data_IF_544025813922
#
_entry.id   IF_544025813922
#
_cell.length_a   1.000
_cell.length_b   1.000
_cell.length_c   1.000
_cell.angle_alpha   90.00
_cell.angle_beta   90.00
_cell.angle_gamma   90.00
#
_symmetry.space_group_name_H-M   'P 1'
#
loop_
_entity.id
_entity.type
_entity.pdbx_description
1 polymer ?
#
# COMPACT_ATOMS: atom_id res chain seq x y z
N UNK A 1 -11.36 -4.96 6.37
CA UNK A 1 -10.99 -5.77 5.49
C UNK A 1 -11.80 -5.85 4.14
N UNK A 2 -10.86 -5.03 3.10
CA UNK A 2 -11.67 -5.14 1.71
C UNK A 2 -10.84 -6.67 0.82
N UNK A 3 -12.01 -7.53 0.54
CA UNK A 3 -11.57 -8.16 -0.21
C UNK A 3 -12.00 -7.96 -1.86
N UNK A 4 -10.55 -7.82 -3.03
CA UNK A 4 -10.99 -7.36 -4.22
C UNK A 4 -10.88 -8.67 -5.08
N UNK A 5 -11.03 -9.92 -4.84
CA UNK A 5 -10.46 -10.73 -5.42
C UNK A 5 -11.37 -11.04 -6.78
N UNK A 6 -12.45 -10.91 -6.94
CA UNK A 6 -13.35 -10.27 -8.25
C UNK A 6 -13.23 -9.55 -8.88
N UNK A 7 -12.70 -8.36 -8.90
CA UNK A 7 -12.19 -7.27 -9.18
C UNK A 7 -11.01 -7.55 -9.71
N UNK A 8 -9.72 -7.91 -9.63
CA UNK A 8 -8.93 -8.48 -9.52
C UNK A 8 -8.66 -9.29 -10.85
N UNK A 9 -9.58 -10.13 -10.89
CA UNK A 9 -10.14 -11.07 -12.08
C UNK A 9 -10.76 -10.77 -13.01
N UNK A 10 -11.51 -9.66 -12.91
CA UNK A 10 -12.42 -9.17 -13.75
C UNK A 10 -11.11 -8.14 -14.71
N UNK A 11 -10.90 -7.07 -14.18
CA UNK A 11 -9.67 -6.50 -14.34
C UNK A 11 -8.53 -7.12 -15.34
N UNK A 12 -8.37 -7.95 -14.68
CA UNK A 12 -7.27 -9.07 -15.29
C UNK A 12 -7.53 -9.56 -16.74
N UNK A 13 -8.54 -10.03 -16.86
CA UNK A 13 -9.18 -10.32 -18.51
C UNK A 13 -8.82 -9.26 -19.48
N UNK A 14 -9.16 -8.16 -18.83
CA UNK A 14 -9.11 -6.98 -19.57
C UNK A 14 -7.39 -6.47 -20.11
N UNK A 15 -6.87 -6.38 -19.31
CA UNK A 15 -5.39 -5.69 -19.04
C UNK A 15 -4.15 -6.39 -17.82
N UNK A 16 -3.36 -6.94 -17.57
CA UNK A 16 -3.08 -8.03 -16.49
C UNK A 16 -2.74 -6.83 -15.52
N UNK A 17 -2.09 -5.81 -16.08
CA UNK A 17 -1.45 -4.79 -15.22
C UNK A 17 -2.88 -3.99 -14.66
N UNK A 18 -3.77 -3.78 -15.00
CA UNK A 18 -4.86 -2.77 -14.57
C UNK A 18 -5.14 -2.37 -13.26
N UNK A 19 -5.53 -3.56 -12.19
CA UNK A 19 -5.89 -3.69 -11.36
C UNK A 19 -4.48 -2.69 -10.70
N UNK A 20 -3.29 -3.33 -10.81
CA UNK A 20 -2.21 -2.79 -10.37
C UNK A 20 -2.21 -1.04 -10.69
N UNK A 21 -2.83 -0.46 -11.72
CA UNK A 21 -2.52 0.98 -11.94
C UNK A 21 -3.62 1.44 -11.19
N UNK A 22 -5.07 0.64 -11.16
CA UNK A 22 -5.97 1.31 -10.15
C UNK A 22 -5.64 2.10 -8.73
N UNK A 23 -4.59 0.42 -8.15
CA UNK A 23 -4.44 0.24 -6.62
C UNK A 23 -3.29 1.41 -6.51
N UNK A 24 -2.37 1.32 -7.72
CA UNK A 24 -1.49 2.49 -6.97
C UNK A 24 -1.84 4.02 -7.30
N UNK A 25 -3.11 4.03 -8.48
CA UNK A 25 -3.25 5.67 -8.24
C UNK A 25 -4.36 5.89 -6.98
N UNK A 26 -5.00 4.77 -6.79
CA UNK A 26 -5.58 5.13 -5.51
C UNK A 26 -4.87 5.23 -3.98
N UNK A 27 -4.04 4.59 -3.87
CA UNK A 27 -2.70 4.44 -2.79
C UNK A 27 -2.22 5.81 -2.74
N UNK A 28 -1.67 6.84 -3.98
CA UNK A 28 -0.94 8.16 -3.88
C UNK A 28 -1.74 9.09 -3.64
N UNK A 29 -3.00 8.91 -4.02
CA UNK A 29 -4.08 10.01 -3.83
C UNK A 29 -4.96 10.08 -2.72
N UNK A 30 -5.36 8.63 -2.03
CA UNK A 30 -6.15 9.28 -1.03
C UNK A 30 -5.07 8.92 0.23
N UNK A 31 -3.76 8.75 0.39
CA UNK A 31 -2.86 8.56 1.50
C UNK A 31 -3.24 9.45 2.29
N UNK A 32 -3.52 10.96 1.66
CA UNK A 32 -3.68 12.14 2.89
C UNK A 32 -5.34 11.98 3.32
N UNK A 33 -6.07 11.65 3.32
CA UNK A 33 -7.43 11.41 2.91
C UNK A 33 -8.07 10.14 3.80
N UNK A 34 -7.99 9.49 3.24
CA UNK A 34 -8.45 7.85 3.36
C UNK A 34 -7.22 7.06 2.96
N UNK A 35 -6.46 6.52 3.65
CA UNK A 35 -5.14 5.73 3.95
C UNK A 35 -5.42 4.15 3.81
N UNK A 36 -4.89 3.44 2.49
CA UNK A 36 -5.29 2.56 2.41
C UNK A 36 -3.72 1.61 2.79
N UNK A 37 -4.11 0.47 3.26
CA UNK A 37 -2.82 -0.19 3.62
C UNK A 37 -2.91 -1.20 2.12
N UNK A 38 -2.26 -1.67 1.23
CA UNK A 38 -1.55 -2.57 -0.16
C UNK A 38 -0.93 -3.75 0.35
N UNK A 39 -0.88 -4.15 -0.67
CA UNK A 39 0.33 -5.14 -1.26
C UNK A 39 1.73 -4.36 -1.42
N UNK A 40 1.49 -3.11 -1.83
CA UNK A 40 3.06 -2.42 -1.90
C UNK A 40 3.50 -2.33 -0.87
N UNK A 41 2.65 -1.85 0.28
CA UNK A 41 3.15 -1.50 1.84
C UNK A 41 3.65 -2.58 2.29
N UNK A 42 2.96 -3.94 2.52
CA UNK A 42 3.89 -5.38 2.37
C UNK A 42 4.85 -5.69 1.67
N UNK A 43 4.62 -5.44 0.66
CA UNK A 43 6.01 -5.86 -0.29
C UNK A 43 7.36 -4.97 0.32
N UNK A 44 7.06 -3.60 0.53
CA UNK A 44 8.41 -2.85 0.45
C UNK A 44 9.11 -3.33 2.19
N UNK A 45 7.61 -3.38 3.30
CA UNK A 45 7.82 -3.60 4.38
C UNK A 45 8.79 -5.34 4.80
N UNK A 46 8.02 -6.04 3.70
CA UNK A 46 8.78 -7.39 3.93
C UNK A 46 10.51 -7.23 3.31
N UNK A 47 10.41 -6.38 2.21
CA UNK A 47 11.88 -6.07 1.96
C UNK A 47 13.43 -5.44 3.21
N UNK A 48 12.16 -4.50 3.77
CA UNK A 48 13.13 -3.58 4.90
C UNK A 48 13.38 -4.83 5.87
N UNK A 49 12.04 -5.44 6.42
CA UNK A 49 12.67 -6.36 7.87
C UNK A 49 13.45 -7.59 7.37
N UNK A 50 13.11 -8.23 6.25
CA UNK A 50 13.68 -9.55 5.69
C UNK A 50 15.38 -9.02 4.54
N UNK A 51 15.27 -7.87 4.06
CA UNK A 51 16.37 -7.64 3.19
C UNK A 51 16.99 -6.14 3.60
N UNK A 52 17.03 -6.16 4.67
CA UNK A 52 17.49 -5.06 5.27
C UNK A 52 19.31 -4.61 4.88
N UNK A 53 19.65 -3.39 4.97
CA UNK A 53 21.50 -2.98 4.80
C UNK A 53 22.36 -3.88 4.90
N UNK A 54 22.45 -5.05 5.82
CA UNK A 54 23.71 -5.81 5.96
C UNK A 54 23.05 -7.06 4.94
N UNK A 55 21.95 -7.48 4.62
CA UNK A 55 21.18 -9.08 3.75
C UNK A 55 22.81 -8.85 3.07
N UNK A 56 22.99 -8.63 1.90
CA UNK A 56 24.02 -8.61 1.09
C UNK A 56 25.13 -9.12 1.47
N UNK A 57 25.89 -8.59 2.59
CA UNK A 57 27.02 -8.41 3.15
C UNK A 57 26.93 -9.85 3.67
N UNK A 58 25.70 -10.05 4.62
CA UNK A 58 25.50 -11.23 5.26
C UNK A 58 25.48 -12.72 4.15
N UNK A 59 24.93 -12.35 3.53
CA UNK A 59 24.97 -13.62 2.37
C UNK A 59 26.07 -14.06 1.72
N UNK A 60 26.76 -12.49 1.67
CA UNK A 60 27.94 -12.63 0.54
C UNK A 60 29.17 -13.74 1.84
N UNK A 61 29.23 -12.93 2.40
CA UNK A 61 30.11 -13.56 3.83
C UNK A 61 29.75 -15.22 3.97
N UNK A 62 28.25 -15.74 4.11
CA UNK A 62 27.92 -17.18 4.25
C UNK A 62 28.52 -17.87 2.99
N UNK A 63 28.39 -17.30 1.83
CA UNK A 63 28.55 -17.90 0.23
C UNK A 63 29.96 -18.45 0.46
N UNK A 64 31.20 -17.14 0.71
CA UNK A 64 32.20 -17.39 1.15
C UNK A 64 32.65 -18.65 2.03
N UNK A 65 32.28 -18.55 3.07
CA UNK A 65 32.44 -19.47 4.16
C UNK A 65 31.52 -21.20 3.68
N UNK A 66 30.73 -21.20 2.79
CA UNK A 66 30.53 -22.34 2.37
C UNK A 66 31.36 -22.50 1.16
N UNK A 67 31.67 -21.88 0.61
CA UNK A 67 32.41 -22.28 -0.86
C UNK A 67 34.04 -22.83 -0.66
N UNK A 68 34.64 -22.14 0.60
CA UNK A 68 36.01 -21.85 1.12
C UNK A 68 36.88 -21.18 0.05
N UNK A 69 36.12 -20.25 -0.78
CA UNK A 69 36.78 -19.31 -1.45
C UNK A 69 35.88 -18.01 -1.66
N UNK A 70 36.72 -16.80 -1.99
CA UNK A 70 36.53 -15.55 -1.92
C UNK A 70 35.61 -15.72 -3.38
N UNK A 71 34.54 -15.22 -3.87
CA UNK A 71 33.40 -15.30 -5.01
C UNK A 71 32.94 -13.99 -4.63
N UNK A 72 32.96 -13.60 -6.29
CA UNK A 72 32.00 -12.01 -6.35
C UNK A 72 31.07 -12.26 -7.13
N UNK A 73 29.64 -13.07 -6.61
CA UNK A 73 28.73 -13.58 -7.50
C UNK A 73 27.87 -12.17 -8.12
N UNK A 74 26.67 -12.74 -9.12
CA UNK A 74 25.99 -11.29 -9.37
C UNK A 74 24.99 -11.34 -8.62
N UNK A 75 24.43 -10.43 -8.37
CA UNK A 75 23.50 -10.04 -6.80
C UNK A 75 22.20 -11.04 -7.90
N UNK A 76 21.87 -11.57 -8.67
CA UNK A 76 20.69 -12.78 -8.91
C UNK A 76 21.30 -14.12 -8.58
N UNK A 77 22.52 -14.41 -8.55
CA UNK A 77 22.86 -15.86 -8.23
C UNK A 77 23.14 -16.33 -6.81
N UNK A 78 23.63 -14.68 -6.06
CA UNK A 78 23.73 -14.45 -5.21
C UNK A 78 22.27 -14.64 -3.96
N UNK A 79 21.29 -14.48 -4.44
CA UNK A 79 19.74 -14.66 -4.26
C UNK A 79 19.38 -16.28 -4.29
N UNK A 80 19.83 -17.13 -5.58
CA UNK A 80 19.50 -18.12 -5.83
C UNK A 80 19.99 -18.50 -5.10
N UNK A 81 21.18 -18.37 -4.34
CA UNK A 81 22.28 -19.39 -3.20
C UNK A 81 21.06 -19.23 -2.03
N UNK A 82 21.19 -18.20 -1.58
CA UNK A 82 20.23 -17.40 -0.45
C UNK A 82 19.07 -18.25 -0.38
N UNK A 83 18.09 -18.29 -1.20
CA UNK A 83 16.94 -18.97 -1.71
C UNK A 83 16.98 -20.52 -1.24
N UNK A 84 18.22 -21.36 -2.01
CA UNK A 84 18.57 -22.77 -1.44
C UNK A 84 19.29 -23.40 0.20
N UNK A 85 19.64 -21.81 0.42
CA UNK A 85 19.78 -21.95 2.26
C UNK A 85 18.82 -21.76 2.82
N UNK A 86 17.52 -21.57 2.86
CA UNK A 86 16.40 -21.27 3.34
C UNK A 86 15.81 -19.77 4.46
N UNK A 87 17.12 -19.14 3.04
CA UNK A 87 16.94 -17.07 3.71
C UNK A 87 16.07 -16.69 2.66
N UNK A 88 15.16 -15.64 3.74
CA UNK A 88 14.52 -15.24 2.62
C UNK A 88 15.21 -14.22 1.71
N UNK A 89 14.80 -13.67 0.59
CA UNK A 89 15.07 -13.22 -0.66
C UNK A 89 14.17 -12.25 -1.55
N UNK A 90 14.74 -11.45 -2.16
CA UNK A 90 13.76 -10.15 -2.92
C UNK A 90 13.11 -10.74 -4.16
N UNK A 91 13.91 -12.04 -4.55
CA UNK A 91 12.93 -12.89 -5.00
C UNK A 91 11.75 -13.86 -4.64
N UNK A 92 11.63 -14.06 -3.38
CA UNK A 92 10.66 -14.54 -2.61
C UNK A 92 9.38 -13.63 -2.29
N UNK A 93 9.90 -12.69 -2.14
CA UNK A 93 8.82 -11.45 -1.32
C UNK A 93 8.38 -11.03 -2.89
N UNK A 94 9.01 -11.05 -4.27
CA UNK A 94 8.24 -10.63 -5.52
C UNK A 94 7.40 -11.37 -5.85
N UNK A 95 7.52 -13.19 -5.54
CA UNK A 95 7.01 -14.17 -5.64
C UNK A 95 5.48 -14.22 -4.90
N UNK A 96 5.39 -13.36 -3.70
CA UNK A 96 4.40 -13.38 -2.84
C UNK A 96 3.49 -12.08 -3.11
N UNK A 97 4.27 -10.68 -3.69
CA UNK A 97 3.53 -9.67 -3.89
C UNK A 97 4.18 -9.43 -5.21
N UNK A 98 3.76 -10.04 -6.47
CA UNK A 98 3.64 -10.03 -7.91
C UNK A 98 3.48 -8.26 -8.08
N UNK A 99 3.92 -7.44 -8.87
CA UNK A 99 3.74 -6.23 -9.38
C UNK A 99 2.13 -5.57 -9.78
N UNK A 100 1.64 -6.78 -10.52
CA UNK A 100 0.20 -6.34 -11.11
C UNK A 100 -0.31 -6.16 -9.87
N UNK A 101 -0.13 -6.37 -8.77
CA UNK A 101 -0.96 -6.82 -7.65
C UNK A 101 -1.39 -4.46 -7.02
N UNK A 102 -0.16 -4.38 -7.43
CA UNK A 102 -0.37 -2.96 -6.77
C UNK A 102 0.77 -2.06 -8.30
N UNK A 103 1.06 -2.61 -9.08
CA UNK A 103 1.93 -1.54 -9.89
C UNK A 103 0.97 -1.64 -11.29
N UNK A 104 0.98 -0.49 -11.96
CA UNK A 104 0.47 -0.30 -13.02
C UNK A 104 0.88 1.22 -14.14
N UNK A 105 1.18 1.03 -15.69
CA UNK A 105 1.12 2.12 -15.84
C UNK A 105 0.02 3.27 -15.68
N UNK A 106 -0.43 4.47 -15.85
CA UNK A 106 -1.28 5.24 -15.75
C UNK A 106 -1.77 5.49 -17.05
N UNK A 107 -1.43 5.25 -17.96
CA UNK A 107 -1.93 5.15 -19.27
C UNK A 107 -3.15 4.10 -19.23
N UNK A 108 -2.77 2.35 -18.49
CA UNK A 108 -4.15 1.43 -18.20
C UNK A 108 -5.44 2.27 -17.72
N UNK A 109 -5.45 3.25 -17.12
CA UNK A 109 -6.85 3.64 -16.54
C UNK A 109 -7.73 3.95 -17.69
N UNK A 110 -7.14 4.24 -18.91
CA UNK A 110 -8.55 4.51 -19.90
C UNK A 110 -8.88 3.58 -20.06
N UNK A 111 -8.27 2.32 -20.21
CA UNK A 111 -8.95 1.15 -20.51
C UNK A 111 -10.57 1.02 -18.98
N UNK A 112 -10.57 1.62 -18.19
CA UNK A 112 -11.57 1.75 -17.40
C UNK A 112 -13.06 2.38 -18.28
N UNK A 113 -12.42 2.92 -19.28
CA UNK A 113 -13.57 4.25 -20.53
C UNK A 113 -14.13 2.92 -20.67
N UNK A 114 -13.35 1.65 -20.73
CA UNK A 114 -14.20 0.58 -22.31
C UNK A 114 -15.80 0.42 -22.05
N UNK A 115 -16.93 0.10 -22.63
CA UNK A 115 -18.35 0.27 -22.41
C UNK A 115 -18.36 -1.23 -22.02
N UNK A 116 -17.49 -2.38 -22.05
CA UNK A 116 -17.69 -3.23 -21.91
C UNK A 116 -17.27 -3.38 -19.82
N UNK A 117 -15.91 -2.56 -19.96
CA UNK A 117 -15.07 -2.59 -18.41
C UNK A 117 -16.33 -1.55 -17.61
N UNK A 118 -17.28 -0.55 -18.02
CA UNK A 118 -17.94 0.29 -17.24
C UNK A 118 -19.39 -0.48 -16.90
N UNK A 119 -19.74 -1.85 -17.42
CA UNK A 119 -20.23 -3.13 -16.81
C UNK A 119 -19.92 -3.56 -16.24
N UNK A 120 -19.13 -3.89 -15.47
CA UNK A 120 -18.69 -4.38 -14.05
C UNK A 120 -19.00 -3.91 -12.99
N UNK A 121 -19.10 -4.85 -11.99
CA UNK A 121 -19.26 -3.92 -10.70
C UNK A 121 -18.81 -3.61 -10.22
N UNK A 122 -19.20 -2.43 -9.54
CA UNK A 122 -18.59 -1.04 -8.76
C UNK A 122 -17.80 -0.24 -9.76
N UNK A 123 -17.62 -0.74 -10.85
CA UNK A 123 -16.52 0.30 -11.84
C UNK A 123 -16.42 1.60 -12.11
N UNK A 124 -18.46 1.76 -12.54
CA UNK A 124 -18.74 3.41 -12.57
C UNK A 124 -18.49 4.19 -11.55
N UNK A 125 -18.46 3.62 -9.95
CA UNK A 125 -18.40 4.52 -8.88
C UNK A 125 -16.61 4.35 -8.53
N UNK A 126 -16.19 3.83 -9.20
CA UNK A 126 -14.22 3.88 -8.99
C UNK A 126 -13.97 5.09 -9.91
N UNK A 127 -14.86 4.84 -11.13
CA UNK A 127 -14.14 5.90 -11.94
C UNK A 127 -14.90 7.39 -11.46
N UNK A 128 -16.24 7.66 -10.87
CA UNK A 128 -16.40 8.82 -10.50
C UNK A 128 -15.45 9.15 -9.17
N UNK A 129 -14.60 8.32 -8.63
CA UNK A 129 -13.90 8.72 -7.63
C UNK A 129 -12.71 9.10 -8.08
N UNK A 130 -11.99 8.39 -9.13
CA UNK A 130 -11.24 8.41 -10.12
C UNK A 130 -11.02 9.82 -10.41
N UNK A 131 -12.39 10.18 -11.05
CA UNK A 131 -12.23 11.57 -11.86
C UNK A 131 -12.32 12.78 -10.54
N UNK A 132 -12.55 12.40 -9.70
CA UNK A 132 -12.87 13.41 -8.39
C UNK A 132 -11.49 13.64 -7.73
N UNK A 133 -10.82 12.74 -7.77
CA UNK A 133 -9.52 12.60 -7.15
C UNK A 133 -8.60 14.19 -7.79
N UNK A 134 -8.62 14.65 -9.00
CA UNK A 134 -7.91 16.09 -9.76
C UNK A 134 -8.47 16.80 -8.59
N UNK A 135 -9.66 16.94 -8.55
CA UNK A 135 -10.27 18.03 -8.08
C UNK A 135 -9.96 18.45 -6.16
N UNK A 136 -9.26 17.71 -5.52
CA UNK A 136 -9.01 17.64 -4.52
C UNK A 136 -7.68 18.93 -4.12
N UNK A 137 -7.74 19.66 -2.78
CA UNK A 137 -7.21 20.81 -2.93
C UNK A 137 -5.93 20.55 -2.63
N UNK A 138 -4.23 20.74 -3.66
CA UNK A 138 -3.42 20.35 -3.49
C UNK A 138 -2.13 20.90 -2.40
N UNK A 139 -2.83 21.90 -1.76
CA UNK A 139 -3.01 22.28 -0.33
C UNK A 139 -2.52 21.73 0.86
N UNK A 140 -3.65 20.82 0.95
CA UNK A 140 -3.99 19.79 1.76
C UNK A 140 -3.03 18.62 1.84
N UNK A 141 -2.40 18.24 0.19
CA UNK A 141 -1.78 17.25 -0.49
C UNK A 141 -0.55 17.26 0.24
N UNK A 142 0.45 19.06 0.65
CA UNK A 142 1.27 19.23 1.30
C UNK A 142 1.34 19.14 3.22
N UNK A 143 -0.02 18.84 3.69
CA UNK A 143 0.28 18.63 5.43
C UNK A 143 1.31 17.68 5.37
N UNK A 144 1.63 17.08 4.88
CA UNK A 144 2.87 16.21 5.39
C UNK A 144 3.63 16.33 6.59
N UNK A 145 3.66 17.43 7.23
CA UNK A 145 4.54 17.63 8.55
C UNK A 145 3.95 16.51 9.47
N UNK A 146 2.26 16.09 9.53
CA UNK A 146 2.38 14.68 9.84
C UNK A 146 2.64 13.60 10.18
N UNK A 147 3.07 13.55 8.68
CA UNK A 147 3.77 12.02 7.88
C UNK A 147 5.60 12.31 8.51
N UNK A 148 5.54 13.14 8.18
CA UNK A 148 7.21 13.60 8.34
C UNK A 148 8.02 13.52 9.63
N UNK A 149 7.18 13.85 10.70
CA UNK A 149 7.13 13.62 12.50
C UNK A 149 7.14 12.06 13.19
N UNK A 150 6.99 11.10 12.32
CA UNK A 150 6.88 9.65 12.56
C UNK A 150 6.12 9.62 14.39
N UNK A 151 5.26 10.01 14.25
CA UNK A 151 4.47 9.62 15.34
C UNK A 151 2.90 9.46 15.20
N UNK A 152 2.08 9.92 14.37
CA UNK A 152 0.34 10.10 14.29
C UNK A 152 -0.01 8.97 13.50
N UNK A 153 -1.37 9.38 14.88
CA UNK A 153 -2.02 8.56 14.15
C UNK A 153 -3.39 9.20 12.95
N UNK A 154 -3.42 8.48 11.48
CA UNK A 154 -4.22 9.15 10.82
C UNK A 154 -5.86 9.26 11.09
N UNK A 155 -6.54 10.51 11.49
CA UNK A 155 -7.99 10.47 11.70
C UNK A 155 -8.91 9.51 11.61
N UNK A 156 -8.89 8.83 10.63
CA UNK A 156 -10.10 8.03 9.79
C UNK A 156 -8.95 6.35 9.67
N UNK A 157 -9.73 5.35 9.59
CA UNK A 157 -9.71 3.99 9.62
C UNK A 157 -8.63 3.98 8.64
N UNK A 158 -7.72 2.80 8.88
CA UNK A 158 -6.98 2.45 7.12
C UNK A 158 -7.80 1.28 6.11
N UNK A 159 -7.69 1.60 5.53
CA UNK A 159 -8.63 0.49 4.85
C UNK A 159 -7.39 -0.62 4.34
N UNK A 160 -7.32 -2.09 4.62
CA UNK A 160 -7.05 -2.87 4.70
C UNK A 160 -7.34 -3.33 3.38
N UNK A 161 -6.35 -3.55 1.97
CA UNK A 161 -7.07 -4.65 0.66
C UNK A 161 -6.39 -5.63 0.96
N UNK A 162 -6.86 -6.89 0.75
CA UNK A 162 -6.94 -8.23 0.47
C UNK A 162 -6.87 -8.80 -0.91
N UNK A 163 -6.30 -8.97 -1.91
CA UNK A 163 -6.08 -9.42 -2.71
C UNK A 163 -6.13 -10.80 -3.06
N UNK A 164 -6.16 -11.58 -1.95
CA UNK A 164 -6.22 -13.58 -2.12
C UNK A 164 -7.47 -13.94 -2.35
N UNK A 165 -7.95 -15.05 -2.53
CA UNK A 165 -9.41 -15.69 -2.11
C UNK A 165 -9.21 -16.21 -0.90
N UNK A 166 -8.75 -16.50 0.06
CA UNK A 166 -8.34 -17.32 0.89
C UNK A 166 -7.94 -16.15 1.83
N UNK A 167 -8.65 -15.55 3.19
CA UNK A 167 -7.85 -14.38 4.04
C UNK A 167 -8.03 -15.18 4.82
N UNK A 168 -7.75 -15.62 5.24
CA UNK A 168 -6.73 -16.41 6.49
C UNK A 168 -5.33 -16.58 6.11
N UNK A 169 -5.04 -16.45 5.13
CA UNK A 169 -3.85 -16.63 4.29
C UNK A 169 -3.19 -15.20 3.62
N UNK A 170 -3.64 -14.17 3.83
CA UNK A 170 -3.05 -13.02 2.82
C UNK A 170 -2.06 -12.18 3.34
N UNK A 171 -0.62 -12.43 2.62
CA UNK A 171 0.32 -11.84 3.18
C UNK A 171 0.20 -10.37 3.31
N UNK A 172 -1.02 -9.29 3.08
CA UNK A 172 -0.88 -8.72 3.42
C UNK A 172 -1.37 -8.48 4.47
N UNK A 173 -2.27 -8.95 4.85
CA UNK A 173 -3.19 -9.17 6.42
C UNK A 173 -2.07 -9.46 7.60
N UNK A 174 -1.18 -10.62 7.40
CA UNK A 174 -0.48 -10.98 7.50
C UNK A 174 0.83 -9.96 8.56
N UNK A 175 0.96 -9.59 7.39
CA UNK A 175 2.23 -8.39 7.29
C UNK A 175 1.83 -7.04 8.45
N UNK A 176 0.37 -6.66 8.05
CA UNK A 176 -0.20 -5.78 9.01
C UNK A 176 -0.87 -5.63 10.38
N UNK A 177 -0.78 -7.32 10.45
CA UNK A 177 -1.09 -7.91 12.08
C UNK A 177 0.28 -7.81 12.65
N UNK A 178 1.75 -8.53 12.04
CA UNK A 178 2.93 -8.64 12.80
C UNK A 178 3.45 -7.16 12.76
N UNK A 179 3.06 -6.13 12.45
CA UNK A 179 3.18 -4.55 12.29
C UNK A 179 2.48 -4.12 13.41
N UNK A 180 1.14 -4.56 13.77
CA UNK A 180 1.01 -4.25 15.01
C UNK A 180 1.06 -4.86 16.11
N UNK A 181 1.85 -6.01 15.77
CA UNK A 181 2.80 -6.78 17.18
C UNK A 181 3.99 -6.06 17.16
N UNK A 182 4.62 -5.79 16.37
CA UNK A 182 5.62 -5.04 16.40
C UNK A 182 5.74 -4.26 17.28
N UNK A 183 4.86 -2.88 16.93
CA UNK A 183 4.52 -1.40 17.41
C UNK A 183 3.69 -1.86 18.58
N UNK A 184 2.91 -2.85 19.02
CA UNK A 184 2.68 -2.87 20.22
C UNK A 184 3.66 -3.30 21.91
N UNK A 185 4.52 -4.60 21.17
CA UNK A 185 5.54 -4.62 21.90
C UNK A 185 7.01 -3.70 22.24
N UNK A 186 7.01 -2.79 21.32
CA UNK A 186 7.67 -1.26 22.16
C UNK A 186 6.95 -0.62 22.75
N UNK A 187 7.10 -0.11 24.33
CA UNK A 187 6.84 0.62 25.10
C UNK A 187 6.15 1.93 25.24
N UNK A 188 5.41 1.98 23.77
CA UNK A 188 4.97 3.66 23.65
C UNK A 188 3.50 3.03 23.87
N UNK A 189 3.04 2.42 25.17
CA UNK A 189 1.77 2.75 25.23
C UNK A 189 1.52 3.81 26.00
N UNK A 190 1.03 4.83 25.25
CA UNK A 190 0.09 5.71 25.49
C UNK A 190 -0.62 5.79 24.19
N UNK A 191 -2.00 4.58 24.04
CA UNK A 191 -3.04 4.70 22.61
C UNK A 191 -3.69 6.54 23.64
N UNK A 192 -3.36 7.51 23.04
CA UNK A 192 -4.15 8.64 23.19
C UNK A 192 -2.54 9.99 22.66
N UNK A 193 -2.87 10.57 21.59
CA UNK A 193 -3.04 11.68 21.06
C UNK A 193 -3.12 11.83 19.74
N UNK A 194 -5.04 12.81 20.04
CA UNK A 194 -5.27 13.12 18.88
C UNK A 194 -4.62 14.34 18.27
N UNK A 195 -3.98 14.37 17.35
CA UNK A 195 -3.24 15.06 16.38
C UNK A 195 -3.61 16.74 16.76
N UNK A 196 -2.96 17.24 17.39
CA UNK A 196 -3.20 18.82 17.63
C UNK A 196 -2.62 19.68 16.36
N UNK A 197 -3.52 20.25 15.93
CA UNK A 197 -4.05 21.11 14.47
C UNK A 197 -2.95 22.68 15.68
N UNK A 198 -2.16 23.08 15.31
CA UNK A 198 -1.61 24.61 15.70
C UNK A 198 -2.47 25.47 15.32
N UNK A 199 -3.97 25.44 15.69
CA UNK A 199 -4.69 26.69 15.12
C UNK A 199 -4.10 28.04 16.07
N UNK A 200 -2.80 28.66 15.16
CA UNK A 200 -2.53 30.22 15.77
C UNK A 200 -3.09 31.42 14.97
N UNK A 201 -3.98 31.14 14.43
CA UNK A 201 -4.78 32.02 13.67
C UNK A 201 -6.15 31.82 13.09
N UNK A 202 -6.88 32.89 12.22
CA UNK A 202 -8.00 32.44 11.37
C UNK A 202 -7.70 31.81 10.58
N UNK A 203 -6.65 31.62 9.31
CA UNK A 203 -6.55 31.30 8.69
C UNK A 203 -5.68 30.19 8.50
N UNK A 204 -4.91 29.37 9.71
CA UNK A 204 -4.62 28.16 10.39
C UNK A 204 -5.99 27.38 10.72
N UNK A 205 -7.00 27.98 10.97
CA UNK A 205 -8.25 27.38 11.38
C UNK A 205 -9.26 27.17 10.21
N UNK A 206 -9.36 28.41 9.54
CA UNK A 206 -9.71 27.75 8.40
C UNK A 206 -9.44 26.68 7.65
N UNK A 207 -8.04 26.90 7.32
CA UNK A 207 -7.42 25.39 6.55
C UNK A 207 -7.37 24.25 7.76
N UNK A 208 -7.72 24.32 8.79
CA UNK A 208 -7.77 22.93 9.70
C UNK A 208 -9.21 22.44 9.63
N UNK A 209 -10.31 23.64 8.84
CA UNK A 209 -12.17 23.17 8.87
C UNK A 209 -11.63 22.60 7.34
N UNK A 210 -11.24 23.11 6.57
CA UNK A 210 -10.89 22.62 5.34
C UNK A 210 -10.40 21.15 4.86
N UNK A 211 -9.59 21.19 5.65
CA UNK A 211 -8.98 19.66 6.39
C UNK A 211 -10.01 18.69 6.38
N UNK A 212 -10.69 18.65 7.49
CA UNK A 212 -11.67 18.20 8.14
C UNK A 212 -12.73 17.84 7.26
N UNK A 213 -13.54 18.56 7.03
CA UNK A 213 -14.39 18.49 5.52
C UNK A 213 -14.12 17.86 4.23
N UNK A 214 -12.98 17.96 3.84
CA UNK A 214 -12.18 17.19 2.31
C UNK A 214 -12.18 16.22 2.85
N UNK A 215 -11.37 15.59 4.19
CA UNK A 215 -11.49 14.46 4.86
C UNK A 215 -12.61 13.49 4.52
N UNK A 216 -13.41 14.06 5.37
CA UNK A 216 -14.91 13.27 5.70
C UNK A 216 -15.93 12.74 4.45
N UNK A 217 -15.41 13.97 3.21
CA UNK A 217 -15.88 13.94 2.22
C UNK A 217 -15.50 12.70 1.36
N UNK A 218 -14.24 12.52 1.36
CA UNK A 218 -13.36 11.89 0.68
C UNK A 218 -13.59 10.18 1.22
N UNK A 219 -13.59 10.29 3.01
CA UNK A 219 -13.71 8.67 3.59
C UNK A 219 -14.93 8.41 2.99
N UNK A 220 -16.06 9.26 2.73
CA UNK A 220 -17.78 8.90 2.07
C UNK A 220 -17.26 8.09 1.04
N UNK A 221 -16.96 9.03 -0.03
CA UNK A 221 -16.89 8.59 -1.12
C UNK A 221 -15.62 7.23 -1.52
N UNK A 222 -14.83 7.26 -0.49
CA UNK A 222 -14.31 6.01 -0.60
C UNK A 222 -14.63 4.59 -0.28
N UNK A 223 -15.61 4.91 1.16
CA UNK A 223 -17.26 3.86 1.54
C UNK A 223 -17.30 3.49 0.21
N UNK A 224 -18.25 3.96 -0.46
CA UNK A 224 -19.73 3.90 -1.50
C UNK A 224 -18.59 3.62 -2.63
N UNK A 225 -17.30 3.28 -2.89
CA UNK A 225 -16.50 2.98 -3.69
C UNK A 225 -16.30 1.40 -3.10
N UNK A 226 -16.29 1.43 -2.26
CA UNK A 226 -15.51 0.07 -1.12
C UNK A 226 -17.21 -0.77 -1.55
N UNK A 227 -17.82 -0.36 -0.59
CA UNK A 227 -19.19 -1.11 -0.90
C UNK A 227 -19.89 -1.63 -2.10
N UNK A 228 -19.08 -0.72 -3.60
CA UNK A 228 -20.05 -1.21 -4.62
C UNK A 228 -18.57 -2.25 -5.57
N UNK A 229 -17.71 -2.70 -4.70
CA UNK A 229 -16.52 -3.24 -5.21
C UNK A 229 -16.31 -4.57 -4.38
N UNK A 230 -16.54 -4.86 -2.96
CA UNK A 230 -16.57 -5.84 -1.99
C UNK A 230 -16.98 -6.86 -2.23
N UNK A 231 -16.65 -7.92 -2.68
CA UNK A 231 -17.16 -9.15 -2.63
C UNK A 231 -18.38 -9.67 -1.47
#
# INVERSE_FOLDING_TARGET
>A
MLSLHRLRADLGRVHPALFGAVMERLHQALSPYAPIFTAKDAYLGFLELHYGDMWHEDALEDLNEASHVELQPSERDLWRWAERQGRWSPGEVGRMFPRPLFKGHPRHLELLRLPEVQRLQGIPTLCALLDHLPMLPKSIMQGRIWYEERRLIHPGAVDIVICQRDQGHDPVLEFYNELGDYVANDSYGEMEHLQAFSVTDTASHARAMEYFEVTADMQRRVQEMWDALVD
#
